data_IF_777316127542
#
_entry.id   IF_777316127542
#
_cell.length_a   1.000
_cell.length_b   1.000
_cell.length_c   1.000
_cell.angle_alpha   90.00
_cell.angle_beta   90.00
_cell.angle_gamma   90.00
#
_symmetry.space_group_name_H-M   'P 1'
#
loop_
_entity.id
_entity.type
_entity.pdbx_description
1 polymer ?
#
# COMPACT_ATOMS: atom_id res chain seq x y z
N UNK A 1 -5.95 19.20 0.42
CA UNK A 1 -4.88 17.98 0.59
C UNK A 1 -5.93 17.19 -0.58
N UNK A 2 -4.75 15.75 -0.80
CA UNK A 2 -5.51 15.23 -1.60
C UNK A 2 -4.88 13.69 -0.56
N UNK A 3 -6.21 12.57 -0.15
CA UNK A 3 -5.38 11.73 0.82
C UNK A 3 -4.61 10.35 -0.55
N UNK A 4 -3.51 9.47 -0.13
CA UNK A 4 -2.91 8.53 -0.63
C UNK A 4 -3.27 7.34 -0.18
N UNK A 5 -4.69 6.87 -0.96
CA UNK A 5 -4.40 5.05 -0.86
C UNK A 5 -4.13 4.24 -1.44
N UNK A 6 -3.30 3.02 -0.52
CA UNK A 6 -3.04 1.81 -1.36
C UNK A 6 -3.44 0.78 -1.19
N UNK A 7 -4.60 0.95 -2.43
CA UNK A 7 -5.54 -0.40 -2.43
C UNK A 7 -4.54 -2.03 -2.45
N UNK A 8 -5.17 -2.73 -1.40
CA UNK A 8 -4.46 -4.24 -1.23
C UNK A 8 -2.55 -3.67 -1.07
N UNK A 9 -2.51 -2.82 -0.76
CA UNK A 9 -1.05 -2.73 -0.37
C UNK A 9 -0.16 -2.10 -1.56
N UNK A 10 0.97 -2.20 -1.93
CA UNK A 10 1.68 -1.65 -3.18
C UNK A 10 2.07 -2.79 -3.93
N UNK A 11 0.49 -3.16 -4.41
CA UNK A 11 0.56 -4.44 -5.07
C UNK A 11 1.26 -4.45 -6.75
N UNK A 12 1.78 -3.35 -7.25
CA UNK A 12 2.50 -3.28 -8.64
C UNK A 12 3.91 -3.64 -8.13
N UNK A 13 4.05 -4.03 -7.17
CA UNK A 13 5.45 -3.91 -6.56
C UNK A 13 6.13 -5.05 -5.82
N UNK A 14 4.89 -6.07 -5.30
CA UNK A 14 4.98 -7.20 -4.65
C UNK A 14 3.13 -7.40 -4.39
N UNK A 15 3.57 -8.92 -4.04
CA UNK A 15 1.88 -9.56 -4.21
C UNK A 15 0.92 -9.07 -3.49
N UNK A 16 -0.19 -8.46 -3.62
CA UNK A 16 -1.11 -8.53 -2.59
C UNK A 16 -1.36 -8.51 -1.27
N UNK A 17 -2.06 -7.94 -0.65
CA UNK A 17 -2.53 -8.76 0.93
C UNK A 17 -1.40 -9.26 1.37
N UNK A 18 -0.04 -8.63 1.40
CA UNK A 18 1.04 -8.93 1.94
C UNK A 18 2.08 -7.77 2.82
N UNK A 19 2.60 -8.44 3.69
CA UNK A 19 3.33 -7.41 4.90
C UNK A 19 4.16 -6.92 3.51
N UNK A 20 5.08 -7.38 2.70
CA UNK A 20 5.88 -6.51 2.14
C UNK A 20 4.96 -5.68 1.19
N UNK A 21 4.02 -5.42 0.70
CA UNK A 21 3.14 -5.19 -0.08
C UNK A 21 2.71 -4.06 0.80
N UNK A 22 2.76 -4.53 2.05
CA UNK A 22 2.17 -3.11 2.91
C UNK A 22 3.43 -2.23 3.18
N UNK A 23 4.60 -2.54 3.81
CA UNK A 23 5.42 -2.28 3.78
C UNK A 23 6.22 -1.04 2.80
N UNK A 24 6.00 -1.64 1.69
CA UNK A 24 6.93 -1.27 0.53
C UNK A 24 5.31 0.22 0.10
N UNK A 25 4.38 -0.09 0.31
CA UNK A 25 2.85 0.97 0.66
C UNK A 25 3.92 2.46 1.73
N UNK A 26 4.08 2.00 2.45
CA UNK A 26 4.20 2.55 3.46
C UNK A 26 5.85 3.38 3.34
N UNK A 27 6.70 2.82 2.52
CA UNK A 27 8.15 3.23 2.29
C UNK A 27 7.66 4.74 1.11
N UNK A 28 6.29 4.58 0.38
CA UNK A 28 5.94 5.65 -0.85
C UNK A 28 5.58 6.21 -0.40
N UNK A 29 5.18 6.63 1.08
CA UNK A 29 4.23 7.57 1.43
C UNK A 29 2.96 7.75 1.30
N UNK A 30 2.54 6.53 1.58
CA UNK A 30 0.69 6.54 1.15
C UNK A 30 -0.03 6.53 2.71
N UNK A 31 -0.78 7.14 2.77
CA UNK A 31 -1.73 8.28 4.05
C UNK A 31 -2.52 6.64 4.59
N UNK A 32 -3.00 5.96 3.42
CA UNK A 32 -3.44 4.60 3.84
C UNK A 32 -3.33 3.46 2.99
N UNK A 33 -3.36 2.33 3.76
CA UNK A 33 -3.10 0.87 3.54
C UNK A 33 -4.51 0.57 3.54
N UNK A 34 -4.68 -0.28 2.43
CA UNK A 34 -6.05 -0.73 2.15
C UNK A 34 -5.87 -2.28 2.40
N UNK A 35 -6.86 -3.08 2.43
CA UNK A 35 -6.61 -4.59 2.31
C UNK A 35 -8.21 -4.82 2.26
N UNK A 36 -8.53 -6.47 1.83
CA UNK A 36 -9.47 -7.01 1.28
C UNK A 36 -10.11 -7.27 3.23
#
# INVERSE_FOLDING_TARGET
MVLKIAHRGASNYAPENTIEAFKKAIRLGVDVVEFD
#
